data_IF_756747044026
#
_entry.id   IF_756747044026
#
_cell.length_a   1.000
_cell.length_b   1.000
_cell.length_c   1.000
_cell.angle_alpha   90.00
_cell.angle_beta   90.00
_cell.angle_gamma   90.00
#
_symmetry.space_group_name_H-M   'P 1'
#
loop_
_entity.id
_entity.type
_entity.pdbx_description
1 polymer ?
#
# COMPACT_ATOMS: atom_id res chain seq x y z
N UNK A 1 35.80 -96.04 -17.63
CA UNK A 1 35.52 -94.52 -17.99
C UNK A 1 35.22 -94.38 -16.58
N UNK A 2 34.78 -95.09 -15.36
CA UNK A 2 34.32 -94.13 -14.20
C UNK A 2 35.01 -93.29 -13.42
N UNK A 3 36.57 -93.62 -13.51
CA UNK A 3 37.46 -92.95 -12.92
C UNK A 3 37.82 -91.82 -13.19
N UNK A 4 37.65 -91.13 -14.53
CA UNK A 4 37.77 -89.96 -15.49
C UNK A 4 36.71 -89.00 -15.33
N UNK A 5 35.36 -89.50 -14.55
CA UNK A 5 34.11 -89.16 -14.33
C UNK A 5 34.28 -88.29 -12.88
N UNK A 6 34.36 -89.32 -11.84
CA UNK A 6 34.94 -88.59 -10.58
C UNK A 6 35.69 -87.34 -10.10
N UNK A 7 37.09 -87.39 -10.98
CA UNK A 7 37.88 -86.46 -11.35
C UNK A 7 37.16 -85.01 -11.70
N UNK A 8 36.60 -85.08 -12.91
CA UNK A 8 36.50 -84.31 -13.62
C UNK A 8 35.01 -83.39 -12.40
N UNK A 9 34.45 -84.25 -11.78
CA UNK A 9 33.12 -83.77 -10.40
C UNK A 9 33.56 -83.10 -9.16
N UNK A 10 35.27 -83.69 -8.76
CA UNK A 10 35.67 -83.18 -7.86
C UNK A 10 36.22 -81.79 -8.20
N UNK A 11 37.05 -81.78 -9.48
CA UNK A 11 37.65 -80.39 -10.05
C UNK A 11 36.50 -79.48 -10.12
N UNK A 12 35.03 -79.74 -10.74
CA UNK A 12 33.80 -78.40 -10.64
C UNK A 12 33.43 -78.48 -9.28
N UNK A 13 33.56 -79.68 -8.12
CA UNK A 13 33.68 -79.00 -6.89
C UNK A 13 34.30 -77.93 -5.97
N UNK A 14 35.59 -78.01 -6.21
CA UNK A 14 36.99 -77.69 -5.55
C UNK A 14 36.42 -76.13 -6.38
N UNK A 15 36.10 -75.98 -7.58
CA UNK A 15 36.08 -75.06 -8.52
C UNK A 15 34.51 -73.76 -7.88
N UNK A 16 34.03 -74.55 -7.72
CA UNK A 16 32.56 -73.69 -7.10
C UNK A 16 33.01 -74.04 -5.95
N UNK A 17 33.61 -74.31 -5.03
CA UNK A 17 34.03 -74.10 -3.27
C UNK A 17 34.85 -73.00 -3.63
N UNK A 18 35.52 -72.91 -4.21
CA UNK A 18 36.67 -71.62 -4.69
C UNK A 18 36.42 -70.23 -5.43
N UNK A 19 34.80 -70.49 -6.18
CA UNK A 19 34.25 -69.32 -6.38
C UNK A 19 33.23 -68.47 -5.66
N UNK A 20 32.93 -69.41 -4.96
CA UNK A 20 32.27 -68.47 -4.00
C UNK A 20 32.48 -67.98 -2.88
N UNK A 21 34.01 -67.86 -2.37
CA UNK A 21 35.11 -67.69 -2.09
C UNK A 21 35.18 -66.24 -1.65
N UNK A 22 35.09 -65.07 -2.78
CA UNK A 22 35.50 -64.12 -3.14
C UNK A 22 34.52 -63.31 -3.99
N UNK A 23 32.87 -63.31 -3.59
CA UNK A 23 32.26 -62.10 -3.64
C UNK A 23 32.75 -60.99 -2.72
N UNK A 24 33.83 -60.10 -3.26
CA UNK A 24 34.14 -58.71 -2.90
C UNK A 24 32.61 -58.20 -2.85
N UNK A 25 31.76 -57.55 -1.92
CA UNK A 25 31.14 -56.71 -1.93
C UNK A 25 31.39 -55.80 -2.31
N UNK A 26 30.61 -55.34 -3.38
CA UNK A 26 31.09 -53.60 -4.26
C UNK A 26 31.83 -52.81 -2.75
N UNK A 27 32.25 -51.91 -2.91
CA UNK A 27 32.58 -51.14 -1.84
C UNK A 27 31.71 -50.28 -1.41
N UNK A 28 31.39 -49.68 -0.61
CA UNK A 28 30.00 -49.39 0.28
C UNK A 28 30.89 -47.47 0.02
N UNK A 29 30.60 -46.78 -0.66
CA UNK A 29 30.54 -45.67 -0.87
C UNK A 29 29.92 -45.14 -0.23
N UNK A 30 30.36 -43.47 -0.04
CA UNK A 30 29.61 -42.43 1.05
C UNK A 30 29.04 -41.85 -0.26
N UNK A 31 27.41 -41.98 -0.03
CA UNK A 31 26.63 -41.39 -1.05
C UNK A 31 26.03 -40.13 -0.29
N UNK A 32 25.97 -39.90 0.62
CA UNK A 32 25.25 -38.67 1.65
C UNK A 32 25.68 -38.58 2.17
N UNK A 33 25.84 -36.83 3.34
CA UNK A 33 25.93 -36.25 4.31
C UNK A 33 25.29 -35.80 4.81
N UNK A 34 25.18 -36.19 6.19
CA UNK A 34 24.23 -35.20 6.83
C UNK A 34 24.68 -34.66 7.93
N UNK A 35 24.64 -33.29 8.46
CA UNK A 35 25.17 -32.72 9.19
C UNK A 35 24.16 -31.58 10.42
N UNK A 36 24.64 -32.12 11.46
CA UNK A 36 23.82 -31.46 12.85
C UNK A 36 25.00 -30.54 13.37
N UNK A 37 24.68 -29.61 13.73
CA UNK A 37 25.29 -28.46 14.88
C UNK A 37 24.62 -27.94 15.88
N UNK A 38 25.59 -28.34 16.96
CA UNK A 38 24.82 -27.85 18.43
C UNK A 38 26.00 -26.89 19.10
N UNK A 39 25.38 -26.19 19.92
CA UNK A 39 25.87 -25.33 20.55
C UNK A 39 25.29 -25.48 22.34
N UNK A 40 26.63 -25.25 23.38
CA UNK A 40 26.05 -25.12 24.60
C UNK A 40 25.38 -24.38 24.63
N UNK A 41 24.12 -23.75 24.60
CA UNK A 41 23.27 -22.58 25.00
C UNK A 41 22.12 -22.14 23.74
N UNK A 42 21.61 -21.45 23.66
CA UNK A 42 20.45 -20.55 22.62
C UNK A 42 21.60 -20.65 21.14
N UNK A 43 21.22 -21.43 20.14
CA UNK A 43 21.36 -21.11 18.90
C UNK A 43 20.63 -20.77 17.89
N UNK A 44 20.19 -19.63 17.72
CA UNK A 44 19.24 -19.15 16.61
C UNK A 44 18.89 -20.39 15.28
N UNK A 45 18.05 -20.57 15.22
CA UNK A 45 17.40 -21.54 14.15
C UNK A 45 18.49 -21.09 12.70
N UNK A 46 18.28 -19.73 12.33
CA UNK A 46 18.86 -19.65 10.68
C UNK A 46 20.05 -19.57 10.99
N UNK A 47 20.96 -19.42 12.23
CA UNK A 47 22.15 -19.45 12.20
C UNK A 47 22.57 -20.43 12.26
N UNK A 48 22.27 -21.75 12.76
CA UNK A 48 22.27 -23.39 13.19
C UNK A 48 22.21 -23.55 11.70
N UNK A 49 21.29 -22.66 10.62
CA UNK A 49 21.37 -24.10 9.49
C UNK A 49 22.41 -23.41 8.21
N UNK A 50 22.82 -22.35 8.58
CA UNK A 50 23.69 -21.59 7.50
C UNK A 50 25.32 -22.32 8.16
N UNK A 51 25.44 -22.30 9.64
CA UNK A 51 26.52 -23.49 10.03
C UNK A 51 26.69 -24.93 9.66
N UNK A 52 25.61 -25.31 9.42
CA UNK A 52 25.14 -26.59 8.48
C UNK A 52 25.37 -27.11 7.33
N UNK A 53 25.01 -26.05 7.14
CA UNK A 53 25.26 -25.56 5.37
C UNK A 53 27.13 -25.80 4.96
N UNK A 54 27.59 -25.04 6.03
CA UNK A 54 28.84 -24.68 5.82
C UNK A 54 29.87 -25.83 6.09
N UNK A 55 29.38 -26.44 7.13
CA UNK A 55 30.20 -27.67 7.81
C UNK A 55 29.46 -28.45 6.58
N UNK A 56 28.19 -28.43 6.08
CA UNK A 56 27.84 -29.83 4.63
C UNK A 56 28.60 -29.80 4.04
N UNK A 57 28.94 -28.36 3.50
CA UNK A 57 29.92 -28.02 1.59
C UNK A 57 31.55 -28.38 2.14
N UNK A 58 31.88 -28.84 3.22
CA UNK A 58 33.45 -29.37 3.64
C UNK A 58 32.98 -30.39 3.61
N UNK A 59 32.14 -31.11 4.39
CA UNK A 59 32.10 -32.84 4.62
C UNK A 59 32.08 -33.25 3.45
N UNK A 60 31.00 -32.58 1.98
CA UNK A 60 30.83 -33.58 1.07
C UNK A 60 32.30 -33.55 0.32
N UNK A 61 32.75 -31.94 0.49
CA UNK A 61 34.34 -32.18 -0.03
C UNK A 61 35.21 -33.30 0.07
N UNK A 62 34.77 -33.57 1.50
CA UNK A 62 36.25 -34.50 1.95
C UNK A 62 35.89 -35.90 2.29
N UNK A 63 34.42 -36.04 2.34
CA UNK A 63 33.46 -37.38 2.64
C UNK A 63 33.22 -37.91 1.37
N UNK A 64 32.76 -37.18 0.51
CA UNK A 64 31.65 -37.99 -0.26
C UNK A 64 32.65 -38.70 -1.48
N UNK A 65 32.42 -39.37 -2.38
CA UNK A 65 32.94 -40.88 -3.17
C UNK A 65 34.14 -41.34 -2.43
N UNK A 66 34.26 -41.43 -1.08
CA UNK A 66 35.55 -42.15 -0.56
C UNK A 66 34.78 -43.46 -0.38
N UNK A 67 35.43 -44.68 0.10
CA UNK A 67 35.31 -45.85 0.83
C UNK A 67 34.71 -45.70 2.02
N UNK A 68 33.59 -46.47 2.58
CA UNK A 68 33.23 -46.49 3.78
C UNK A 68 33.75 -47.01 4.81
N UNK A 69 34.51 -48.17 4.47
CA UNK A 69 35.67 -48.73 4.97
C UNK A 69 36.89 -47.93 5.19
N UNK A 70 37.44 -47.03 4.38
CA UNK A 70 38.59 -46.11 4.13
C UNK A 70 37.91 -45.08 4.99
N UNK A 71 36.80 -44.25 4.67
CA UNK A 71 36.35 -43.26 6.03
C UNK A 71 36.49 -44.01 7.23
N UNK A 72 36.17 -45.16 7.56
CA UNK A 72 36.16 -45.74 8.78
C UNK A 72 37.52 -45.94 9.68
N UNK A 73 38.44 -46.12 8.65
CA UNK A 73 39.73 -46.23 9.00
C UNK A 73 40.28 -44.40 9.34
N UNK A 74 40.38 -43.92 8.66
CA UNK A 74 40.84 -42.43 8.73
C UNK A 74 39.54 -41.63 9.46
N UNK A 75 39.22 -42.08 9.48
CA UNK A 75 37.79 -41.29 10.74
C UNK A 75 38.33 -40.05 11.46
N UNK A 76 39.62 -40.16 12.16
CA UNK A 76 39.95 -39.24 13.04
C UNK A 76 40.86 -38.40 12.11
N UNK A 77 41.27 -38.70 10.86
CA UNK A 77 41.75 -37.51 10.24
C UNK A 77 40.74 -36.81 9.59
N UNK A 78 39.36 -37.36 9.14
CA UNK A 78 38.45 -36.57 8.91
C UNK A 78 37.86 -35.53 10.20
N UNK A 79 37.58 -35.94 10.90
CA UNK A 79 37.41 -35.19 12.19
C UNK A 79 38.52 -34.16 12.22
N UNK A 80 39.28 -33.91 12.60
CA UNK A 80 40.57 -33.10 13.07
C UNK A 80 40.33 -32.59 11.91
N UNK A 81 40.38 -32.58 10.21
CA UNK A 81 40.65 -31.88 9.23
C UNK A 81 38.90 -30.80 9.64
N UNK A 82 37.99 -31.42 9.37
CA UNK A 82 36.45 -30.64 9.82
C UNK A 82 36.67 -29.67 11.00
N UNK A 83 37.36 -30.04 12.06
CA UNK A 83 37.52 -28.75 13.20
C UNK A 83 38.29 -27.94 12.67
N UNK A 84 39.56 -28.32 11.78
CA UNK A 84 40.33 -27.34 11.50
C UNK A 84 40.03 -26.28 10.66
N UNK A 85 39.52 -26.86 9.96
CA UNK A 85 38.68 -25.76 8.92
C UNK A 85 37.59 -24.75 9.34
N UNK A 86 37.03 -25.60 10.43
CA UNK A 86 35.63 -24.83 10.82
C UNK A 86 36.49 -23.73 12.25
N UNK A 87 37.22 -24.62 12.84
CA UNK A 87 37.63 -23.68 13.97
C UNK A 87 38.29 -22.28 13.16
N UNK A 88 38.37 -22.12 11.59
CA UNK A 88 39.40 -21.03 11.31
C UNK A 88 37.81 -20.18 10.34
N UNK A 89 36.84 -20.29 9.94
CA UNK A 89 35.36 -19.49 9.76
C UNK A 89 34.68 -19.44 10.82
N UNK A 90 34.87 -19.89 11.91
CA UNK A 90 33.83 -19.72 12.83
C UNK A 90 34.64 -18.30 13.76
N UNK A 91 33.90 -17.60 14.02
CA UNK A 91 34.35 -16.14 14.80
C UNK A 91 33.09 -16.22 15.84
N UNK A 92 34.05 -16.13 17.07
CA UNK A 92 33.21 -16.22 18.37
C UNK A 92 32.69 -17.48 18.99
N UNK A 93 32.89 -18.96 18.33
CA UNK A 93 32.81 -20.17 18.62
C UNK A 93 34.05 -21.01 18.59
N UNK A 94 33.96 -21.92 19.66
CA UNK A 94 35.00 -22.82 19.84
C UNK A 94 34.79 -23.98 19.49
N UNK A 95 35.17 -24.69 18.60
CA UNK A 95 34.79 -26.26 17.97
C UNK A 95 35.34 -27.21 19.26
N UNK A 96 34.69 -28.05 19.96
CA UNK A 96 34.93 -28.86 21.03
C UNK A 96 34.85 -30.30 20.40
N UNK A 97 34.17 -30.26 19.58
CA UNK A 97 34.37 -31.85 19.23
C UNK A 97 33.58 -31.77 17.88
N UNK A 98 34.06 -33.00 16.56
CA UNK A 98 33.64 -33.06 15.75
C UNK A 98 33.65 -34.67 15.84
N UNK A 99 32.41 -35.08 15.31
CA UNK A 99 32.15 -36.57 15.76
C UNK A 99 31.36 -37.18 14.38
N UNK A 100 32.12 -38.15 13.30
CA UNK A 100 31.75 -38.49 11.88
C UNK A 100 31.63 -39.95 12.44
N UNK A 101 30.36 -40.10 11.88
CA UNK A 101 29.58 -41.50 11.64
C UNK A 101 29.23 -42.01 10.32
N UNK A 102 30.92 -42.32 9.87
CA UNK A 102 30.87 -43.05 8.25
C UNK A 102 29.87 -44.31 8.14
N UNK A 103 29.31 -43.98 7.00
CA UNK A 103 27.98 -44.87 6.79
C UNK A 103 27.96 -44.77 4.74
N UNK A 104 26.57 -45.13 4.32
CA UNK A 104 26.48 -45.04 2.99
C UNK A 104 25.95 -43.42 3.05
N UNK A 105 24.98 -42.96 4.27
CA UNK A 105 24.78 -41.67 4.73
C UNK A 105 25.62 -41.57 6.12
N UNK A 106 26.19 -40.53 5.96
CA UNK A 106 27.27 -40.19 6.50
C UNK A 106 26.97 -39.35 7.30
N UNK A 107 26.82 -39.43 8.91
CA UNK A 107 26.26 -37.94 9.91
C UNK A 107 27.49 -37.52 10.58
N UNK A 108 27.40 -36.32 10.36
CA UNK A 108 28.44 -35.25 10.63
C UNK A 108 28.02 -34.35 11.86
N UNK A 109 28.18 -34.76 13.17
CA UNK A 109 28.26 -33.87 14.43
C UNK A 109 28.64 -32.97 14.92
N UNK A 110 29.00 -31.41 14.98
CA UNK A 110 29.88 -30.51 15.13
C UNK A 110 29.37 -30.10 16.53
N UNK A 111 30.49 -29.75 17.72
CA UNK A 111 30.12 -28.71 18.99
C UNK A 111 30.76 -27.93 19.38
N UNK A 112 29.96 -27.13 19.63
CA UNK A 112 29.70 -25.53 19.59
C UNK A 112 30.28 -24.89 21.17
N UNK A 113 31.21 -24.24 21.66
CA UNK A 113 31.21 -23.27 22.96
C UNK A 113 31.06 -21.88 22.28
N UNK A 114 30.46 -20.78 23.21
CA UNK A 114 30.70 -19.59 22.88
C UNK A 114 32.13 -19.31 23.51
N UNK A 115 32.99 -18.84 22.50
CA UNK A 115 34.41 -18.58 23.47
C UNK A 115 34.31 -17.30 24.35
N UNK A 116 33.51 -16.47 24.04
CA UNK A 116 33.25 -14.89 24.73
C UNK A 116 32.12 -14.97 26.02
N UNK A 117 31.57 -13.83 25.93
CA UNK A 117 30.13 -13.03 26.28
C UNK A 117 29.38 -13.23 25.36
N UNK A 118 27.83 -14.01 25.58
CA UNK A 118 26.81 -13.87 24.59
C UNK A 118 25.81 -12.54 24.59
N UNK A 119 25.02 -12.35 23.59
CA UNK A 119 24.24 -10.98 23.34
C UNK A 119 22.95 -11.65 24.41
N UNK A 120 22.90 -10.97 25.63
CA UNK A 120 21.29 -11.26 26.41
C UNK A 120 19.83 -10.19 26.42
N UNK A 121 20.60 -9.24 25.91
CA UNK A 121 19.40 -8.18 26.00
C UNK A 121 19.72 -7.51 24.69
N UNK A 122 18.57 -7.56 23.58
CA UNK A 122 18.70 -6.18 21.79
C UNK A 122 17.64 -5.27 22.52
N UNK A 123 18.14 -4.00 22.31
CA UNK A 123 17.16 -2.77 22.12
C UNK A 123 17.29 -2.31 20.97
N UNK A 124 16.17 -2.15 20.53
CA UNK A 124 15.55 -1.96 19.05
C UNK A 124 15.29 -0.80 18.97
N UNK A 125 15.96 0.38 18.14
CA UNK A 125 15.25 1.90 17.64
C UNK A 125 15.12 1.99 16.28
N UNK A 126 13.80 1.74 15.68
CA UNK A 126 13.31 2.20 14.43
C UNK A 126 12.90 3.56 14.19
N UNK A 127 13.38 4.13 12.94
CA UNK A 127 13.41 5.55 12.59
C UNK A 127 13.02 5.52 10.90
N UNK A 128 11.81 6.80 10.31
CA UNK A 128 11.68 6.83 9.35
C UNK A 128 12.15 7.99 8.93
N UNK A 129 13.06 8.07 7.85
CA UNK A 129 13.90 9.21 7.12
C UNK A 129 13.17 9.66 6.28
N UNK A 130 13.20 11.14 6.22
CA UNK A 130 12.66 12.04 4.70
C UNK A 130 11.13 11.81 4.59
N UNK A 131 10.56 11.48 5.83
CA UNK A 131 8.85 11.52 6.10
C UNK A 131 8.58 12.57 7.05
N UNK A 132 6.91 13.31 6.76
CA UNK A 132 6.52 13.97 8.34
C UNK A 132 6.06 13.10 8.98
N UNK A 133 6.28 13.86 10.26
CA UNK A 133 6.14 12.80 11.93
C UNK A 133 4.52 12.08 11.25
N UNK A 134 3.63 12.68 10.98
CA UNK A 134 2.19 11.55 10.72
C UNK A 134 2.37 10.70 9.85
N UNK A 135 3.25 10.75 8.76
CA UNK A 135 3.53 9.67 8.22
C UNK A 135 4.68 8.87 8.05
N UNK A 136 5.00 8.92 9.41
CA UNK A 136 6.19 8.15 9.95
C UNK A 136 5.61 7.25 11.20
N UNK A 137 4.61 7.81 11.82
CA UNK A 137 3.92 7.15 12.89
C UNK A 137 3.20 6.15 12.24
N UNK A 138 2.73 6.46 11.21
CA UNK A 138 1.79 5.17 10.34
C UNK A 138 2.74 3.94 9.79
N UNK A 139 3.71 4.48 9.06
CA UNK A 139 4.77 3.47 8.75
C UNK A 139 5.36 2.88 10.05
N UNK A 140 5.24 3.33 10.81
CA UNK A 140 5.98 2.76 12.37
C UNK A 140 4.88 1.27 12.82
N UNK A 141 3.88 1.95 12.82
CA UNK A 141 2.82 0.63 12.88
C UNK A 141 2.37 -0.44 12.24
N UNK A 142 2.42 -0.12 10.84
CA UNK A 142 2.68 -1.39 9.93
C UNK A 142 4.48 -2.52 10.35
N UNK A 143 5.29 -1.69 10.89
CA UNK A 143 6.75 -2.47 11.35
C UNK A 143 6.66 -3.60 12.64
N UNK A 144 5.10 -2.70 13.13
CA UNK A 144 4.83 -3.58 14.69
C UNK A 144 5.54 -5.19 14.81
N UNK A 145 6.72 -5.17 15.93
CA UNK A 145 6.94 -6.88 15.69
C UNK A 145 8.56 -6.78 14.86
N UNK A 146 8.95 -5.95 14.02
CA UNK A 146 10.27 -6.12 13.98
C UNK A 146 11.08 -6.43 14.38
N UNK A 147 11.50 -5.58 15.67
CA UNK A 147 11.93 -6.11 16.85
C UNK A 147 12.24 -7.61 17.26
N UNK A 148 11.46 -8.60 16.86
CA UNK A 148 11.59 -9.96 17.41
C UNK A 148 12.27 -10.64 16.48
N UNK A 149 12.22 -10.12 15.23
CA UNK A 149 13.72 -10.72 13.98
C UNK A 149 14.95 -10.59 14.53
N UNK A 150 15.27 -9.71 15.27
CA UNK A 150 16.47 -9.69 15.42
C UNK A 150 16.57 -10.53 17.03
N UNK A 151 15.83 -9.94 17.91
CA UNK A 151 15.57 -11.29 18.84
C UNK A 151 15.64 -12.83 18.75
N UNK A 152 15.13 -13.17 17.77
CA UNK A 152 14.79 -14.43 17.20
C UNK A 152 16.45 -14.28 16.81
N UNK A 153 17.15 -13.89 15.97
CA UNK A 153 18.38 -14.20 15.68
C UNK A 153 19.42 -14.17 15.84
N UNK A 154 19.42 -13.11 17.36
CA UNK A 154 20.40 -12.60 17.79
C UNK A 154 20.92 -13.42 19.28
N UNK A 155 19.48 -12.99 20.15
CA UNK A 155 19.56 -13.66 21.04
C UNK A 155 20.53 -14.88 21.28
N UNK A 156 21.37 -15.25 22.20
CA UNK A 156 22.64 -16.09 22.94
C UNK A 156 23.82 -15.86 21.91
N UNK A 157 23.70 -15.45 20.76
CA UNK A 157 25.01 -15.27 20.19
C UNK A 157 26.02 -14.80 20.85
N UNK A 158 27.78 -14.91 20.39
CA UNK A 158 28.56 -14.63 21.05
C UNK A 158 28.86 -12.99 20.34
N UNK A 159 29.08 -12.04 20.91
CA UNK A 159 29.45 -10.36 20.82
C UNK A 159 30.24 -10.87 19.40
N UNK A 160 31.36 -11.31 19.40
CA UNK A 160 32.63 -11.15 18.28
C UNK A 160 31.52 -11.89 17.14
N UNK A 161 30.37 -12.70 17.75
CA UNK A 161 29.72 -13.55 16.28
C UNK A 161 28.93 -12.50 15.55
N UNK A 162 28.58 -11.40 15.79
CA UNK A 162 27.49 -10.85 15.70
C UNK A 162 27.88 -10.09 14.23
N UNK A 163 28.63 -9.61 13.76
CA UNK A 163 29.39 -9.31 12.52
C UNK A 163 29.34 -10.44 11.36
N UNK A 164 29.35 -11.87 11.63
CA UNK A 164 28.78 -12.67 10.81
C UNK A 164 27.65 -12.78 10.17
N UNK A 165 26.68 -12.15 11.30
CA UNK A 165 25.16 -12.84 11.23
C UNK A 165 24.16 -11.79 10.20
N UNK A 166 25.16 -10.49 9.73
CA UNK A 166 24.53 -9.88 9.51
C UNK A 166 23.86 -9.72 7.62
N UNK A 167 24.29 -10.81 7.22
CA UNK A 167 23.71 -11.14 5.72
C UNK A 167 22.45 -11.98 6.00
N UNK A 168 22.30 -12.91 6.90
CA UNK A 168 21.35 -13.55 7.61
C UNK A 168 20.31 -12.58 7.89
N UNK A 169 20.50 -11.40 8.79
CA UNK A 169 19.67 -10.74 9.37
C UNK A 169 19.43 -9.45 8.45
N UNK A 170 19.95 -9.23 7.16
CA UNK A 170 19.29 -8.37 6.15
C UNK A 170 18.51 -9.38 5.23
N UNK A 171 18.67 -10.70 4.94
CA UNK A 171 17.26 -11.02 4.08
C UNK A 171 16.30 -11.46 5.06
N UNK A 172 16.38 -11.80 6.00
CA UNK A 172 15.21 -11.62 7.29
C UNK A 172 14.66 -10.21 7.04
N UNK A 173 14.89 -9.59 7.51
CA UNK A 173 14.65 -7.65 7.70
C UNK A 173 13.62 -7.37 5.99
N UNK A 174 14.83 -7.97 4.72
CA UNK A 174 14.12 -7.71 3.54
C UNK A 174 12.63 -8.62 3.51
N UNK A 175 12.63 -9.69 3.84
CA UNK A 175 11.68 -10.63 3.99
C UNK A 175 10.38 -9.90 4.65
N UNK A 176 10.68 -9.46 5.75
CA UNK A 176 9.66 -8.86 6.84
C UNK A 176 9.18 -7.51 5.96
N UNK A 177 9.88 -6.76 5.96
CA UNK A 177 9.87 -5.62 5.07
C UNK A 177 8.73 -5.64 3.56
N UNK A 178 8.63 -7.15 2.79
CA UNK A 178 8.28 -7.03 2.11
C UNK A 178 6.79 -7.26 2.28
N UNK A 179 6.77 -8.13 3.19
CA UNK A 179 5.66 -8.75 4.02
C UNK A 179 4.49 -7.46 4.49
N UNK A 180 5.30 -6.55 5.17
CA UNK A 180 4.13 -5.79 5.89
C UNK A 180 4.71 -4.28 5.33
N UNK A 181 5.93 -4.11 4.78
CA UNK A 181 6.02 -2.47 4.65
C UNK A 181 6.51 -2.35 3.27
N UNK A 182 6.50 -3.13 1.82
CA UNK A 182 6.90 -3.36 1.12
C UNK A 182 7.10 -1.98 -0.10
N UNK A 183 6.78 -0.91 0.59
CA UNK A 183 7.17 0.43 -0.23
C UNK A 183 8.19 1.21 1.01
N UNK A 184 8.72 1.01 1.98
CA UNK A 184 9.93 1.04 1.95
C UNK A 184 11.35 0.04 2.19
N UNK A 185 12.40 0.97 2.20
CA UNK A 185 13.74 -0.16 2.29
C UNK A 185 14.20 0.11 3.69
N UNK A 186 14.44 -0.49 4.56
CA UNK A 186 14.69 -0.59 5.86
C UNK A 186 16.59 -0.80 5.21
N UNK A 187 17.39 -0.70 6.01
CA UNK A 187 18.71 -0.41 6.82
C UNK A 187 18.76 -0.57 7.93
N UNK A 188 20.09 -0.97 8.71
CA UNK A 188 19.79 -1.39 9.98
C UNK A 188 21.74 -1.58 10.21
N UNK A 189 21.82 -1.17 11.17
CA UNK A 189 23.18 -0.64 11.96
C UNK A 189 23.14 -1.74 13.79
N UNK A 190 23.89 -2.41 13.55
CA UNK A 190 24.48 -3.11 15.43
C UNK A 190 25.27 -2.57 15.52
N UNK A 191 25.73 -2.08 17.40
CA UNK A 191 26.31 -2.19 17.87
C UNK A 191 26.21 -3.28 18.77
N UNK A 192 27.44 -4.56 18.80
CA UNK A 192 27.31 -5.58 19.56
C UNK A 192 28.07 -5.37 20.86
N UNK A 193 27.25 -6.17 22.22
CA UNK A 193 27.93 -6.23 23.52
C UNK A 193 26.76 -7.08 24.08
N UNK A 194 26.53 -7.07 25.57
CA UNK A 194 26.06 -7.81 26.28
C UNK A 194 24.95 -7.54 26.37
N UNK A 195 24.24 -6.28 26.28
CA UNK A 195 23.21 -5.56 25.37
C UNK A 195 23.41 -4.83 24.22
N UNK A 196 22.98 -5.73 23.46
CA UNK A 196 23.43 -5.04 21.81
C UNK A 196 22.18 -4.01 21.13
N UNK A 197 22.55 -3.29 20.42
CA UNK A 197 21.88 -2.05 19.92
C UNK A 197 21.83 -2.05 18.92
N UNK A 198 20.30 -2.27 18.16
CA UNK A 198 20.06 -2.45 17.05
C UNK A 198 19.42 -1.07 16.31
N UNK A 199 19.63 0.01 15.31
CA UNK A 199 19.01 0.77 14.75
C UNK A 199 18.92 0.70 13.76
N UNK A 200 17.55 0.65 13.18
CA UNK A 200 16.88 0.35 11.71
C UNK A 200 16.19 1.68 11.90
N UNK A 201 16.78 1.92 10.21
CA UNK A 201 16.67 3.19 9.29
C UNK A 201 15.53 3.41 8.41
N UNK A 202 14.00 3.09 8.09
CA UNK A 202 13.37 2.98 7.04
C UNK A 202 13.37 4.66 5.67
N UNK A 203 13.52 3.98 4.77
CA UNK A 203 13.70 5.04 3.31
C UNK A 203 12.42 4.65 2.70
N UNK A 204 12.49 5.90 2.19
CA UNK A 204 10.72 5.12 0.84
C UNK A 204 11.25 4.83 -1.02
N UNK A 205 10.80 4.14 -0.88
CA UNK A 205 11.08 3.71 -2.48
C UNK A 205 10.58 4.78 -3.58
N UNK A 206 10.30 4.66 -4.60
CA UNK A 206 9.91 5.09 -5.82
C UNK A 206 9.15 4.10 -5.99
N UNK A 207 8.02 5.08 -6.63
CA UNK A 207 7.84 6.14 -7.00
C UNK A 207 7.03 6.62 -6.29
N UNK A 208 7.34 7.61 -5.93
CA UNK A 208 6.91 8.74 -4.94
C UNK A 208 5.83 9.82 -5.24
N UNK A 209 4.63 10.43 -4.59
CA UNK A 209 4.27 11.43 -4.93
C UNK A 209 4.69 13.07 -4.85
N UNK A 210 4.74 13.49 -5.73
CA UNK A 210 5.69 14.58 -6.00
C UNK A 210 4.60 15.64 -6.23
N UNK A 211 3.40 15.96 -6.55
CA UNK A 211 2.47 16.85 -7.06
C UNK A 211 1.20 16.53 -6.19
N UNK A 212 0.19 17.32 -5.36
CA UNK A 212 -1.25 17.03 -5.07
C UNK A 212 -1.80 18.33 -5.55
N UNK A 213 -2.90 17.79 -6.65
CA UNK A 213 -3.50 18.22 -7.28
C UNK A 213 -5.22 18.51 -6.65
N UNK A 214 -5.43 19.17 -5.89
CA UNK A 214 -6.70 19.51 -4.80
C UNK A 214 -7.79 20.05 -6.02
N UNK A 215 -8.94 19.34 -5.79
CA UNK A 215 -9.92 20.40 -6.70
C UNK A 215 -11.11 20.35 -5.84
N UNK A 216 -11.64 21.31 -5.18
CA UNK A 216 -12.75 21.23 -4.51
C UNK A 216 -14.09 22.03 -5.03
N UNK A 217 -15.70 21.54 -4.76
CA UNK A 217 -16.70 21.26 -5.55
C UNK A 217 -17.82 21.29 -4.39
N UNK A 218 -18.92 22.15 -4.70
CA UNK A 218 -19.93 21.66 -4.23
C UNK A 218 -21.29 22.45 -5.46
N UNK A 219 -22.60 21.46 -5.21
CA UNK A 219 -23.98 21.93 -6.05
C UNK A 219 -24.77 22.16 -4.81
N UNK A 220 -24.52 22.61 -3.74
CA UNK A 220 -25.21 22.97 -2.94
C UNK A 220 -24.29 24.71 -2.39
N UNK A 221 -23.61 25.34 -2.26
CA UNK A 221 -22.78 25.93 -2.10
C UNK A 221 -22.32 27.12 -3.00
N UNK A 222 -21.66 28.18 -3.00
CA UNK A 222 -20.78 29.22 -3.83
C UNK A 222 -19.45 28.21 -3.82
N UNK A 223 -19.15 27.41 -4.95
CA UNK A 223 -17.73 27.39 -4.72
C UNK A 223 -16.29 28.36 -4.48
N UNK A 224 -16.62 29.61 -4.59
CA UNK A 224 -16.50 31.13 -4.16
C UNK A 224 -16.17 30.76 -2.61
N UNK A 225 -16.84 29.96 -1.70
CA UNK A 225 -16.71 29.71 -0.22
C UNK A 225 -15.45 28.53 -0.18
N UNK A 226 -15.53 27.72 -0.74
CA UNK A 226 -14.67 26.62 -0.93
C UNK A 226 -13.25 27.11 -0.96
N UNK A 227 -12.94 28.05 -2.10
CA UNK A 227 -11.50 28.79 -2.39
C UNK A 227 -11.01 29.59 -0.99
N UNK A 228 -11.60 29.82 -0.09
CA UNK A 228 -11.24 30.43 1.14
C UNK A 228 -10.62 29.42 2.19
N UNK A 229 -11.00 27.95 2.02
CA UNK A 229 -10.10 26.94 2.81
C UNK A 229 -9.18 26.46 1.80
N UNK A 230 -9.02 26.23 0.55
CA UNK A 230 -8.01 25.35 -0.22
C UNK A 230 -6.77 25.64 0.31
N UNK A 231 -6.55 26.64 0.66
CA UNK A 231 -4.67 26.85 1.10
C UNK A 231 -4.30 25.86 2.15
N UNK A 232 -5.61 25.86 2.95
CA UNK A 232 -5.46 24.81 4.24
C UNK A 232 -5.20 23.50 3.97
N UNK A 233 -6.43 22.89 3.33
CA UNK A 233 -6.60 21.87 2.82
C UNK A 233 -5.20 21.46 1.72
N UNK A 234 -4.80 22.19 0.97
CA UNK A 234 -4.10 21.68 0.53
C UNK A 234 -2.35 21.25 1.17
N UNK A 235 -2.51 22.25 2.26
CA UNK A 235 -1.17 21.87 3.10
C UNK A 235 -1.41 20.72 3.70
N UNK A 236 -2.63 20.24 3.96
CA UNK A 236 -3.08 18.62 4.76
C UNK A 236 -2.94 17.45 3.87
N UNK A 237 -3.09 18.15 2.46
CA UNK A 237 -2.96 17.29 1.23
C UNK A 237 -1.42 16.77 1.02
N UNK A 238 -0.82 18.05 1.36
CA UNK A 238 0.76 18.29 0.63
C UNK A 238 1.66 17.31 2.03
N UNK A 239 1.04 16.74 2.95
CA UNK A 239 1.76 15.96 3.95
C UNK A 239 1.99 14.42 2.74
N UNK A 240 1.11 13.93 2.20
CA UNK A 240 1.56 13.03 1.05
C UNK A 240 2.56 13.16 0.03
N UNK A 241 3.20 14.64 -0.16
CA UNK A 241 4.23 14.85 -0.93
C UNK A 241 5.31 14.15 -0.08
N UNK A 242 6.33 13.34 -1.32
CA UNK A 242 7.38 12.36 -0.62
C UNK A 242 7.28 11.05 -0.60
N UNK A 243 5.98 10.56 -0.24
CA UNK A 243 5.12 9.87 0.40
C UNK A 243 5.28 8.64 -0.67
N UNK A 244 5.55 7.30 -0.51
CA UNK A 244 5.53 6.58 -1.83
C UNK A 244 4.17 6.26 -2.46
N UNK A 245 3.78 5.99 -3.73
CA UNK A 245 2.51 5.88 -4.17
C UNK A 245 1.58 5.06 -3.32
N UNK A 246 2.32 3.80 -3.35
CA UNK A 246 1.42 2.56 -3.11
C UNK A 246 1.37 2.16 -1.52
N UNK A 247 2.09 3.33 -1.12
CA UNK A 247 1.73 3.63 0.35
C UNK A 247 0.48 4.31 0.88
N UNK A 248 0.34 5.17 -0.49
CA UNK A 248 -1.00 6.21 -0.08
C UNK A 248 -2.07 5.25 -1.02
N UNK A 249 -1.70 4.51 -1.14
CA UNK A 249 -3.05 3.61 -2.36
C UNK A 249 -3.45 2.62 -0.74
N UNK A 250 -2.66 2.20 -0.13
CA UNK A 250 -2.90 0.94 1.03
C UNK A 250 -3.27 1.60 2.31
N UNK A 251 -2.74 3.27 2.09
CA UNK A 251 -3.46 4.08 3.51
C UNK A 251 -4.98 4.97 3.11
N UNK A 252 -5.63 4.53 2.21
CA UNK A 252 -6.25 5.54 1.30
C UNK A 252 -7.67 6.01 2.25
N UNK A 253 -7.64 5.30 2.97
CA UNK A 253 -8.99 5.71 3.80
C UNK A 253 -8.37 6.40 4.97
N UNK A 254 -7.32 6.12 5.58
CA UNK A 254 -6.56 7.18 6.66
C UNK A 254 -6.08 8.61 5.74
N UNK A 255 -5.83 9.15 4.91
CA UNK A 255 -5.74 9.73 3.87
C UNK A 255 -7.09 11.17 3.89
N UNK A 256 -8.12 9.78 3.18
CA UNK A 256 -9.34 10.54 2.86
C UNK A 256 -10.13 11.18 4.36
N UNK A 257 -10.12 10.63 5.42
CA UNK A 257 -10.34 10.85 7.21
C UNK A 257 -9.66 11.95 7.47
N UNK A 258 -8.29 12.24 7.13
CA UNK A 258 -7.14 13.01 7.32
C UNK A 258 -7.91 14.59 6.65
N UNK A 259 -8.48 14.44 5.65
CA UNK A 259 -8.94 15.54 4.77
C UNK A 259 -10.43 15.86 4.94
N UNK A 260 -11.29 14.50 5.06
CA UNK A 260 -12.58 14.70 5.84
C UNK A 260 -12.22 15.74 6.94
N UNK A 261 -11.76 15.51 7.99
CA UNK A 261 -11.73 15.43 9.35
C UNK A 261 -10.95 17.00 9.19
N UNK A 262 -10.37 17.11 8.27
CA UNK A 262 -9.65 18.92 8.53
C UNK A 262 -11.09 19.95 7.65
N UNK A 263 -11.78 19.57 6.83
CA UNK A 263 -13.07 20.05 6.46
C UNK A 263 -13.89 19.97 7.30
N UNK A 264 -14.58 18.85 7.92
CA UNK A 264 -16.09 19.06 8.60
C UNK A 264 -15.80 18.88 9.87
N UNK A 265 -14.62 19.64 10.14
CA UNK A 265 -14.47 20.21 11.96
C UNK A 265 -14.28 21.44 11.73
N UNK A 266 -14.41 22.49 10.28
CA UNK A 266 -14.44 24.07 10.54
C UNK A 266 -16.00 24.36 10.80
N UNK A 267 -15.33 25.35 11.72
CA UNK A 267 -16.59 26.15 12.49
C UNK A 267 -18.09 26.19 11.71
N UNK A 268 -17.58 27.06 10.23
CA UNK A 268 -18.53 27.23 9.05
C UNK A 268 -18.86 25.79 8.43
N UNK A 269 -18.37 24.95 8.11
CA UNK A 269 -19.13 23.34 7.76
C UNK A 269 -19.78 23.16 8.90
N UNK A 270 -19.75 23.40 10.07
CA UNK A 270 -20.25 22.44 11.10
C UNK A 270 -21.86 23.40 11.28
N UNK A 271 -21.26 24.82 10.98
CA UNK A 271 -22.85 25.89 11.43
C UNK A 271 -23.40 25.34 9.61
N UNK A 272 -23.03 25.41 8.61
CA UNK A 272 -24.05 24.80 7.61
C UNK A 272 -24.51 23.23 7.27
N UNK A 273 -23.60 22.43 8.76
CA UNK A 273 -23.93 21.06 8.42
C UNK A 273 -23.91 20.66 7.19
N UNK A 274 -22.30 21.05 6.69
CA UNK A 274 -21.66 20.04 4.85
C UNK A 274 -21.00 18.59 5.72
N UNK A 275 -21.05 18.12 4.55
CA UNK A 275 -20.31 16.85 4.54
C UNK A 275 -19.50 16.74 3.50
N UNK A 276 -18.22 16.13 3.82
CA UNK A 276 -17.88 16.41 2.51
C UNK A 276 -17.34 14.74 2.68
N UNK A 277 -17.25 14.51 0.86
CA UNK A 277 -16.84 13.41 0.74
C UNK A 277 -15.86 13.72 -0.40
N UNK A 278 -14.67 12.72 -0.42
CA UNK A 278 -12.78 12.35 -0.86
C UNK A 278 -13.08 11.47 -1.81
N UNK A 279 -12.49 11.65 -3.08
CA UNK A 279 -11.87 10.78 -4.27
C UNK A 279 -10.98 11.32 -3.96
N UNK A 280 -9.62 10.72 -3.62
CA UNK A 280 -8.34 10.09 -3.67
C UNK A 280 -7.67 9.40 -4.71
N UNK A 281 -7.32 9.99 -5.81
CA UNK A 281 -6.48 8.71 -6.98
C UNK A 281 -5.11 9.43 -6.41
N UNK A 282 -4.29 8.06 -5.77
CA UNK A 282 -2.70 8.28 -5.69
C UNK A 282 -2.09 8.07 -7.28
N UNK A 283 -1.22 8.77 -7.34
CA UNK A 283 0.23 8.55 -8.46
C UNK A 283 1.28 9.69 -7.72
N UNK A 284 1.95 9.36 -8.95
CA UNK A 284 3.18 10.51 -8.83
C UNK A 284 2.15 11.88 -8.95
N UNK A 285 1.48 12.20 -9.85
CA UNK A 285 0.61 13.46 -9.50
C UNK A 285 -0.52 12.55 -9.11
N UNK A 286 -1.03 12.70 -7.67
CA UNK A 286 -2.22 12.53 -6.93
C UNK A 286 -2.88 13.68 -7.52
N UNK A 287 -4.41 13.48 -7.46
CA UNK A 287 -5.23 14.34 -7.63
C UNK A 287 -6.29 14.00 -6.41
N UNK A 288 -6.80 14.86 -5.92
CA UNK A 288 -7.80 14.93 -4.67
C UNK A 288 -8.99 15.91 -4.85
N UNK A 289 -10.44 15.24 -5.47
CA UNK A 289 -11.45 15.99 -5.36
C UNK A 289 -11.92 15.68 -4.23
N UNK A 290 -12.24 16.79 -3.41
CA UNK A 290 -13.24 16.85 -2.10
C UNK A 290 -14.80 17.58 -2.91
N UNK A 291 -15.62 17.03 -2.36
CA UNK A 291 -17.29 17.51 -2.71
C UNK A 291 -17.67 17.87 -1.99
N UNK A 292 -17.59 19.03 -1.04
CA UNK A 292 -18.86 19.28 -0.03
C UNK A 292 -19.64 19.79 -0.14
N UNK A 293 -20.60 19.33 0.44
CA UNK A 293 -22.37 19.45 0.19
C UNK A 293 -23.08 19.41 1.66
N UNK A 294 -24.18 20.17 1.61
CA UNK A 294 -24.99 20.26 2.67
C UNK A 294 -26.70 19.69 2.50
N UNK A 295 -27.08 18.99 3.73
CA UNK A 295 -28.37 18.30 3.44
C UNK A 295 -29.83 19.43 3.79
N UNK A 296 -29.13 20.43 4.06
CA UNK A 296 -30.57 21.14 4.44
C UNK A 296 -30.24 22.90 3.87
N UNK A 297 -29.87 23.26 2.62
CA UNK A 297 -29.72 24.39 2.04
C UNK A 297 -29.26 23.96 0.85
N UNK A 298 -29.32 24.96 0.30
CA UNK A 298 -28.93 25.39 -1.72
C UNK A 298 -28.90 26.69 -1.83
N UNK A 299 -27.74 26.84 -1.61
CA UNK A 299 -27.00 28.52 -1.99
C UNK A 299 -26.22 28.34 -3.13
N UNK A 300 -26.78 28.66 -3.92
CA UNK A 300 -25.82 29.29 -5.63
C UNK A 300 -26.29 30.49 -5.88
N UNK A 301 -25.19 31.03 -6.94
CA UNK A 301 -24.70 32.27 -7.38
C UNK A 301 -24.50 32.26 -8.96
N UNK A 302 -25.29 32.70 -9.48
CA UNK A 302 -24.72 32.08 -11.06
C UNK A 302 -24.89 33.81 -11.83
N UNK A 303 -23.83 34.09 -12.93
CA UNK A 303 -24.03 34.93 -13.36
C UNK A 303 -23.77 34.54 -15.16
N UNK A 304 -24.92 35.40 -15.42
CA UNK A 304 -25.32 35.01 -17.04
C UNK A 304 -24.72 36.28 -18.35
N UNK A 305 -24.56 35.69 -19.15
CA UNK A 305 -24.61 36.81 -20.71
C UNK A 305 -24.73 36.27 -21.81
N UNK A 306 -25.69 36.76 -22.34
CA UNK A 306 -26.72 35.94 -23.38
C UNK A 306 -26.04 36.53 -24.36
N UNK A 307 -25.88 35.76 -25.53
CA UNK A 307 -24.77 35.79 -26.58
C UNK A 307 -25.84 36.14 -27.67
N UNK A 308 -26.60 37.61 -28.28
CA UNK A 308 -27.02 37.53 -29.57
C UNK A 308 -28.83 37.89 -28.62
N UNK A 309 -28.87 38.03 -27.58
CA UNK A 309 -30.50 38.39 -27.10
C UNK A 309 -31.12 39.94 -27.50
N UNK A 310 -32.05 40.00 -27.74
CA UNK A 310 -32.61 41.20 -28.30
C UNK A 310 -32.78 42.56 -26.80
N UNK A 311 -32.79 41.52 -25.40
CA UNK A 311 -33.15 42.80 -24.28
C UNK A 311 -32.32 41.92 -23.19
N UNK A 312 -31.97 42.78 -22.20
CA UNK A 312 -31.45 42.39 -20.80
C UNK A 312 -30.30 40.96 -21.28
N UNK A 313 -29.14 41.26 -21.54
CA UNK A 313 -28.62 39.85 -22.11
C UNK A 313 -27.31 39.79 -20.82
N UNK A 314 -28.02 40.09 -19.76
CA UNK A 314 -26.85 40.17 -18.55
C UNK A 314 -27.79 40.06 -17.44
N UNK A 315 -27.59 38.79 -16.51
CA UNK A 315 -28.02 39.00 -14.96
C UNK A 315 -26.97 38.27 -13.77
N UNK A 316 -27.63 38.56 -12.64
CA UNK A 316 -27.17 37.72 -11.65
C UNK A 316 -28.17 36.97 -11.21
N UNK A 317 -28.57 36.05 -10.70
CA UNK A 317 -29.45 34.63 -10.31
C UNK A 317 -28.60 34.61 -9.13
N UNK A 318 -29.62 34.69 -8.06
CA UNK A 318 -28.99 34.11 -6.53
C UNK A 318 -30.48 32.76 -6.46
N UNK A 319 -29.74 31.70 -6.07
CA UNK A 319 -30.80 30.51 -5.56
C UNK A 319 -30.99 30.42 -4.30
N UNK A 320 -31.79 30.90 -3.44
CA UNK A 320 -31.86 30.15 -2.37
C UNK A 320 -33.05 28.90 -1.59
N UNK A 321 -32.25 28.02 -1.37
CA UNK A 321 -33.42 26.42 -1.00
C UNK A 321 -33.04 26.35 0.20
N UNK A 322 -33.71 25.14 0.95
CA UNK A 322 -33.91 24.65 2.19
C UNK A 322 -34.51 23.44 1.03
N UNK A 323 -33.67 22.16 1.86
CA UNK A 323 -34.42 20.81 1.96
C UNK A 323 -35.29 20.72 2.52
N UNK A 324 -36.06 20.28 2.46
CA UNK A 324 -37.68 19.64 3.66
C UNK A 324 -37.49 18.42 3.27
N UNK A 325 -37.09 17.52 2.56
CA UNK A 325 -37.01 16.28 2.54
C UNK A 325 -35.35 15.89 1.82
N UNK A 326 -35.05 14.72 1.51
CA UNK A 326 -34.04 14.72 0.72
C UNK A 326 -33.84 14.12 -1.02
N UNK A 327 -35.56 14.33 -0.80
CA UNK A 327 -36.33 14.57 -2.29
C UNK A 327 -36.67 16.13 -2.56
N UNK A 328 -36.95 16.65 -1.75
CA UNK A 328 -38.19 18.12 -1.94
C UNK A 328 -37.51 19.45 -1.21
N UNK A 329 -37.54 20.23 -2.09
CA UNK A 329 -37.05 21.71 -1.81
C UNK A 329 -37.59 22.36 -1.92
N UNK A 330 -37.96 23.48 -1.44
CA UNK A 330 -38.18 24.87 -1.44
C UNK A 330 -37.20 26.10 -1.42
N UNK A 331 -37.61 26.80 -2.35
CA UNK A 331 -36.70 27.82 -2.90
C UNK A 331 -37.08 29.05 -3.47
N UNK A 332 -36.42 29.89 -3.51
CA UNK A 332 -36.49 31.44 -3.70
C UNK A 332 -35.17 31.74 -4.65
N UNK A 333 -35.80 32.31 -5.66
CA UNK A 333 -34.34 32.62 -6.92
C UNK A 333 -34.95 34.13 -7.02
N UNK A 334 -33.88 34.99 -7.14
CA UNK A 334 -33.75 36.40 -7.36
C UNK A 334 -32.80 36.39 -8.55
N UNK A 335 -33.46 36.84 -9.49
CA UNK A 335 -33.07 37.54 -10.77
C UNK A 335 -32.74 39.06 -10.79
N UNK A 336 -31.48 39.95 -10.92
CA UNK A 336 -30.86 40.77 -11.18
C UNK A 336 -30.26 40.95 -12.50
N UNK A 337 -31.34 42.09 -13.05
CA UNK A 337 -30.62 42.93 -14.41
C UNK A 337 -30.15 43.76 -14.44
N UNK A 338 -28.87 43.82 -14.79
CA UNK A 338 -28.33 45.19 -14.27
C UNK A 338 -28.39 46.34 -15.28
N UNK A 339 -28.71 45.72 -16.70
CA UNK A 339 -28.96 46.66 -17.98
C UNK A 339 -30.18 47.93 -17.44
N UNK A 340 -31.31 46.91 -17.22
CA UNK A 340 -32.43 47.58 -16.71
C UNK A 340 -32.92 48.07 -15.01
N UNK A 341 -31.84 47.70 -14.67
CA UNK A 341 -31.68 47.85 -13.10
C UNK A 341 -32.90 47.09 -12.13
N UNK A 342 -33.68 46.05 -12.56
CA UNK A 342 -35.00 45.10 -13.03
C UNK A 342 -34.39 44.22 -11.41
N UNK A 343 -35.49 43.48 -10.47
CA UNK A 343 -35.41 42.42 -9.88
C UNK A 343 -36.43 41.61 -10.26
N UNK A 344 -36.26 40.38 -10.21
CA UNK A 344 -37.48 39.49 -10.50
C UNK A 344 -37.23 38.51 -9.38
N UNK A 345 -37.87 38.18 -8.60
CA UNK A 345 -38.03 37.22 -7.67
C UNK A 345 -39.23 36.11 -7.92
N UNK A 346 -38.67 34.71 -7.87
CA UNK A 346 -39.41 33.29 -8.11
C UNK A 346 -39.45 32.99 -6.60
N UNK A 347 -40.47 32.05 -5.88
CA UNK A 347 -40.75 31.01 -5.47
C UNK A 347 -41.49 29.56 -5.70
N UNK A 348 -40.26 28.83 -5.54
CA UNK A 348 -40.71 27.52 -6.08
C UNK A 348 -40.58 26.35 -5.46
N UNK A 349 -40.95 25.13 -5.54
CA UNK A 349 -40.37 24.06 -4.97
C UNK A 349 -39.92 23.05 -6.18
N UNK A 350 -39.06 22.21 -6.06
CA UNK A 350 -38.71 21.04 -6.53
C UNK A 350 -38.55 19.68 -6.20
N UNK A 351 -38.49 18.32 -6.77
CA UNK A 351 -38.71 17.70 -6.39
C UNK A 351 -37.74 16.53 -6.76
N UNK A 352 -36.81 15.55 -6.35
CA UNK A 352 -36.22 15.08 -7.15
C UNK A 352 -37.22 13.37 -7.34
N UNK A 353 -37.53 12.64 -8.97
CA UNK A 353 -37.90 11.93 -9.29
C UNK A 353 -37.43 10.61 -9.50
N UNK A 354 -35.86 11.15 -9.85
CA UNK A 354 -35.29 9.98 -10.13
C UNK A 354 -33.70 10.74 -10.19
N UNK A 355 -32.72 10.21 -9.81
CA UNK A 355 -31.39 10.71 -9.11
C UNK A 355 -30.91 11.38 -10.06
N UNK A 356 -31.35 11.39 -11.53
CA UNK A 356 -31.00 12.35 -12.36
C UNK A 356 -32.12 12.96 -12.98
N UNK A 357 -32.93 13.05 -12.47
CA UNK A 357 -34.29 14.22 -12.64
C UNK A 357 -35.32 14.63 -11.95
N UNK A 358 -35.39 16.19 -11.73
CA UNK A 358 -35.74 17.13 -10.96
C UNK A 358 -37.10 17.72 -11.59
N UNK A 359 -38.30 17.43 -11.22
CA UNK A 359 -39.06 18.52 -11.59
C UNK A 359 -40.16 19.36 -10.60
N UNK A 360 -40.52 20.14 -11.35
CA UNK A 360 -40.79 21.80 -10.12
C UNK A 360 -41.76 22.71 -10.87
N UNK A 361 -42.17 23.65 -9.77
CA UNK A 361 -42.78 24.97 -10.40
C UNK A 361 -42.41 25.78 -9.64
N UNK A 362 -42.12 26.99 -10.60
CA UNK A 362 -41.91 28.30 -9.68
C UNK A 362 -42.86 29.83 -10.21
N UNK A 363 -43.03 30.18 -9.14
CA UNK A 363 -44.45 31.63 -9.21
C UNK A 363 -43.31 32.62 -9.31
N UNK A 364 -43.15 33.85 -10.74
CA UNK A 364 -42.58 34.35 -10.64
C UNK A 364 -43.91 35.69 -10.20
N UNK A 365 -43.19 36.25 -9.39
CA UNK A 365 -44.07 37.36 -8.34
C UNK A 365 -44.21 38.63 -9.10
N UNK A 366 -43.43 39.02 -9.93
CA UNK A 366 -43.61 39.97 -11.01
C UNK A 366 -44.62 40.07 -12.03
N UNK A 367 -44.37 39.10 -12.66
CA UNK A 367 -45.19 39.05 -13.85
C UNK A 367 -46.67 37.92 -13.40
N UNK A 368 -46.92 37.47 -11.98
CA UNK A 368 -48.11 36.96 -11.65
C UNK A 368 -48.13 35.33 -12.21
N UNK A 369 -47.42 35.23 -12.82
CA UNK A 369 -47.11 33.42 -13.55
C UNK A 369 -46.63 32.67 -12.86
N UNK A 370 -46.96 31.31 -13.17
CA UNK A 370 -46.81 29.91 -13.35
C UNK A 370 -45.97 29.74 -13.99
N UNK A 371 -44.25 28.66 -13.09
CA UNK A 371 -43.54 28.26 -14.16
C UNK A 371 -43.12 27.12 -14.05
N UNK A 372 -43.55 26.02 -14.89
CA UNK A 372 -43.05 24.32 -14.49
C UNK A 372 -41.99 24.27 -14.90
N UNK A 373 -41.26 23.45 -14.10
CA UNK A 373 -39.76 23.80 -13.88
C UNK A 373 -39.52 21.60 -14.44
N UNK A 374 -38.40 21.42 -15.35
CA UNK A 374 -37.87 20.11 -15.79
C UNK A 374 -36.60 20.19 -16.03
N UNK A 375 -35.60 19.41 -15.28
CA UNK A 375 -34.44 19.45 -15.34
C UNK A 375 -33.72 17.62 -15.42
N UNK A 376 -33.18 17.74 -16.01
CA UNK A 376 -32.47 15.88 -16.39
C UNK A 376 -30.81 16.37 -17.01
N UNK A 377 -30.23 15.69 -15.41
CA UNK A 377 -29.00 15.64 -15.75
C UNK A 377 -28.17 14.18 -16.36
N UNK A 378 -27.77 14.26 -17.52
CA UNK A 378 -27.34 12.49 -18.35
C UNK A 378 -25.45 12.40 -17.29
N UNK A 379 -25.21 13.49 -17.48
CA UNK A 379 -23.77 13.13 -16.68
C UNK A 379 -23.50 14.16 -15.64
N UNK A 380 -22.16 14.42 -15.24
CA UNK A 380 -21.62 15.60 -14.63
C UNK A 380 -21.21 16.42 -15.52
N UNK A 381 -21.58 16.77 -17.20
CA UNK A 381 -21.46 17.91 -17.94
C UNK A 381 -22.64 18.27 -18.60
N UNK A 382 -23.43 17.51 -19.07
CA UNK A 382 -24.72 17.90 -19.54
C UNK A 382 -25.92 17.84 -18.68
N UNK A 383 -26.46 18.89 -18.47
CA UNK A 383 -27.73 19.34 -18.20
C UNK A 383 -28.97 20.04 -19.09
N UNK A 384 -29.78 19.47 -19.47
CA UNK A 384 -31.07 19.55 -19.73
C UNK A 384 -32.55 20.28 -19.49
N UNK A 385 -32.23 21.35 -19.42
CA UNK A 385 -33.53 22.20 -18.52
C UNK A 385 -34.93 22.33 -19.48
N UNK A 386 -36.03 22.17 -19.15
CA UNK A 386 -37.42 22.59 -19.82
C UNK A 386 -38.16 23.80 -18.58
N UNK A 387 -38.46 24.29 -19.28
CA UNK A 387 -39.52 25.73 -18.48
C UNK A 387 -40.75 25.92 -19.48
N UNK A 388 -41.87 25.78 -18.62
CA UNK A 388 -42.96 26.44 -19.22
C UNK A 388 -43.69 27.02 -18.92
N UNK A 389 -44.02 28.68 -19.17
CA UNK A 389 -45.03 29.58 -18.47
C UNK A 389 -46.42 29.23 -18.35
N UNK A 390 -46.80 29.42 -17.85
CA UNK A 390 -48.14 29.02 -17.86
C UNK A 390 -49.61 29.94 -18.77
N UNK A 391 -49.26 31.44 -17.72
CA UNK A 391 -50.18 32.07 -18.49
C UNK A 391 -49.38 33.05 -19.89
N UNK A 392 -48.43 32.91 -20.44
CA UNK A 392 -47.71 33.14 -21.48
C UNK A 392 -47.95 32.26 -22.18
N UNK A 393 -47.99 31.06 -22.13
CA UNK A 393 -48.05 29.85 -22.90
C UNK A 393 -46.58 29.85 -23.36
N UNK A 394 -45.19 30.33 -23.07
CA UNK A 394 -44.12 29.87 -23.75
C UNK A 394 -43.64 29.01 -23.19
N UNK A 395 -42.97 28.10 -23.87
CA UNK A 395 -42.24 27.01 -23.51
C UNK A 395 -39.74 27.10 -24.21
N UNK A 396 -39.34 27.38 -23.26
CA UNK A 396 -37.81 27.58 -23.34
C UNK A 396 -36.85 26.21 -22.34
N UNK A 397 -36.56 25.43 -23.89
CA UNK A 397 -35.51 24.53 -23.34
C UNK A 397 -33.99 24.80 -23.52
N UNK A 398 -32.82 24.27 -22.23
CA UNK A 398 -32.28 25.05 -22.21
C UNK A 398 -31.27 24.01 -22.12
N UNK A 399 -29.68 23.64 -23.39
CA UNK A 399 -28.69 22.46 -23.20
C UNK A 399 -27.72 23.24 -22.56
N UNK A 400 -27.89 22.73 -21.22
CA UNK A 400 -26.43 23.26 -20.61
C UNK A 400 -24.61 22.10 -21.14
N UNK A 401 -23.77 22.76 -20.97
CA UNK A 401 -22.42 21.87 -20.78
C UNK A 401 -21.47 22.46 -20.26
N UNK A 402 -21.30 21.82 -19.11
CA UNK A 402 -20.95 22.32 -18.12
C UNK A 402 -18.59 22.72 -18.45
N UNK A 403 -18.02 23.30 -19.25
CA UNK A 403 -16.52 23.83 -19.77
C UNK A 403 -15.65 23.36 -18.32
N UNK A 404 -16.24 24.25 -17.56
CA UNK A 404 -15.51 24.14 -16.11
C UNK A 404 -15.74 24.20 -14.51
N UNK A 405 -15.28 24.38 -13.63
CA UNK A 405 -16.24 24.32 -12.32
C UNK A 405 -16.82 25.93 -12.04
N UNK A 406 -16.65 26.53 -12.44
CA UNK A 406 -16.80 27.92 -12.57
C UNK A 406 -17.63 28.59 -14.17
N UNK A 407 -17.46 27.74 -14.98
CA UNK A 407 -17.88 28.80 -16.51
C UNK A 407 -18.70 27.41 -17.13
N UNK A 408 -20.18 27.64 -17.55
CA UNK A 408 -20.70 27.25 -18.20
C UNK A 408 -21.45 27.55 -19.76
N UNK A 409 -21.85 26.62 -20.87
CA UNK A 409 -22.35 27.17 -22.00
C UNK A 409 -23.56 26.83 -21.88
N UNK A 410 -24.32 27.37 -21.96
CA UNK A 410 -26.31 27.02 -22.15
C UNK A 410 -26.44 27.37 -23.85
N UNK A 411 -26.82 26.24 -24.75
CA UNK A 411 -27.80 26.43 -25.10
C UNK A 411 -29.36 26.41 -25.21
N UNK A 412 -29.94 28.28 -25.55
CA UNK A 412 -31.22 28.08 -25.39
C UNK A 412 -32.10 28.19 -26.41
N UNK A 413 -33.20 27.85 -26.31
CA UNK A 413 -34.21 27.73 -27.58
C UNK A 413 -35.87 27.87 -27.04
N UNK A 414 -36.51 29.20 -27.56
CA UNK A 414 -37.87 29.31 -26.73
C UNK A 414 -38.71 29.43 -28.66
N UNK A 415 -40.11 29.59 -28.22
CA UNK A 415 -41.13 29.31 -29.64
C UNK A 415 -40.51 30.03 -30.75
N UNK A 416 -39.48 31.50 -30.34
CA UNK A 416 -39.47 32.42 -31.60
C UNK A 416 -37.95 32.55 -31.54
N UNK A 417 -36.98 32.19 -31.11
CA UNK A 417 -35.37 32.52 -31.04
C UNK A 417 -35.14 31.41 -30.17
N UNK A 418 -33.64 31.70 -30.90
CA UNK A 418 -32.68 30.74 -30.05
C UNK A 418 -31.56 31.44 -29.74
N UNK A 419 -30.41 31.34 -29.06
CA UNK A 419 -29.57 31.55 -28.34
C UNK A 419 -28.16 31.34 -27.32
N UNK A 420 -27.11 31.72 -27.34
CA UNK A 420 -25.90 31.31 -26.35
C UNK A 420 -25.79 31.79 -25.40
N UNK A 421 -26.12 31.09 -24.05
CA UNK A 421 -25.86 32.04 -22.50
C UNK A 421 -24.02 31.26 -21.83
N UNK A 422 -23.49 32.53 -21.68
CA UNK A 422 -22.40 32.22 -20.97
C UNK A 422 -22.57 32.18 -19.74
N UNK A 423 -22.24 31.16 -19.10
CA UNK A 423 -22.64 31.26 -17.02
C UNK A 423 -21.72 30.82 -16.69
N UNK A 424 -21.16 31.68 -15.41
CA UNK A 424 -20.11 32.02 -14.41
C UNK A 424 -20.71 31.55 -13.10
N UNK A 425 -20.31 30.34 -13.19
CA UNK A 425 -20.65 29.54 -11.24
C UNK A 425 -20.16 29.69 -10.19
N UNK A 426 -20.45 31.29 -9.31
CA UNK A 426 -19.47 31.56 -8.60
C UNK A 426 -19.90 30.47 -7.15
#
# INVERSE_FOLDING_TARGET
>A
MLRRWLLIIILCTIGLVLASAVAKAAPALVDTVQVEVQADGHLPLLIQRRMEASVHTIAEQVLTGHNVNEAILKRMEYEQLIREVFNRILIGYTVTAVQVIPGSDTQVTVKLVPWDDVIKKIDTTVQVEGMPPEIAALALQDVTGIENLFEQNMLGLPIDAADWTNGILKSSLNSFMQEHLPEFRADFDVEPGTVAKVKIVLYPKVPVVRNVDLAMRSESMPNILLLNYRPQIQKKADIMLGVPVDFVKRHNAYFNQVLVTSLDEQKDFRSFHVKTHIELNPGEKTYVKSYSDTERYRFTLEGYFDINSKEDNTAFRIHLGRFISSQDEVFTELDFYPQSVTWKAFYGYEREMLPTVRMGMKYDSNAHNGVFLLKKKFDNKWLLRYEYAFADQTEEMGLRYKIHDFVSLEYIMDDKDSWLRLIGNF
#
